data_IF_581553986438
#
_entry.id   IF_581553986438
#
_cell.length_a   1.000
_cell.length_b   1.000
_cell.length_c   1.000
_cell.angle_alpha   90.00
_cell.angle_beta   90.00
_cell.angle_gamma   90.00
#
_symmetry.space_group_name_H-M   'P 1'
#
loop_
_entity.id
_entity.type
_entity.pdbx_description
1 polymer ?
#
# COMPACT_ATOMS: atom_id res chain seq x y z
N UNK A 1 -7.99 13.34 17.74
CA UNK A 1 -6.80 13.16 17.77
C UNK A 1 -6.09 12.75 16.11
N UNK A 2 -4.96 13.15 16.07
CA UNK A 2 -4.44 13.05 14.83
C UNK A 2 -3.42 11.92 14.94
N UNK A 3 -3.87 10.98 14.23
CA UNK A 3 -3.31 9.68 13.88
C UNK A 3 -1.79 9.87 12.89
N UNK A 4 -0.81 9.96 13.99
CA UNK A 4 0.82 9.35 13.08
C UNK A 4 1.05 8.74 12.22
N UNK A 5 1.36 8.78 11.03
CA UNK A 5 1.58 7.61 10.36
C UNK A 5 2.41 6.95 10.97
N UNK A 6 2.33 5.55 10.66
CA UNK A 6 3.08 4.06 11.36
C UNK A 6 3.92 4.02 10.48
N UNK A 7 5.24 4.46 10.96
CA UNK A 7 6.32 4.02 9.91
C UNK A 7 6.07 2.31 9.91
N UNK A 8 6.82 2.04 8.55
CA UNK A 8 6.78 0.63 7.94
C UNK A 8 7.94 0.16 7.60
N UNK A 9 8.42 -1.04 7.73
CA UNK A 9 9.66 -1.56 7.24
C UNK A 9 9.45 -2.22 6.29
N UNK A 10 9.97 -2.08 5.24
CA UNK A 10 10.14 -2.63 3.91
C UNK A 10 11.47 -3.40 4.10
N UNK A 11 11.37 -4.45 3.44
CA UNK A 11 12.14 -5.49 3.00
C UNK A 11 12.88 -4.98 1.96
N UNK A 12 13.91 -4.78 2.03
CA UNK A 12 15.01 -4.78 0.74
C UNK A 12 15.92 -5.59 1.06
N UNK A 13 16.50 -6.37 -0.72
CA UNK A 13 17.52 -7.44 -1.34
C UNK A 13 18.75 -7.45 0.03
N UNK A 14 18.64 -8.34 0.19
CA UNK A 14 20.30 -9.20 0.97
C UNK A 14 21.56 -8.36 0.12
N UNK A 15 22.52 -7.60 1.51
CA UNK A 15 23.21 -7.22 1.00
C UNK A 15 24.51 -7.36 1.81
N UNK A 16 25.75 -7.29 1.43
CA UNK A 16 26.81 -7.59 2.25
C UNK A 16 27.47 -6.42 2.56
N UNK A 17 27.91 -5.97 3.92
CA UNK A 17 28.48 -5.12 4.52
C UNK A 17 30.10 -4.69 3.87
N UNK A 18 30.18 -3.11 3.56
CA UNK A 18 30.95 -3.00 2.81
C UNK A 18 32.23 -2.55 3.71
N UNK A 19 33.55 -2.91 3.74
CA UNK A 19 34.60 -2.31 4.52
C UNK A 19 35.23 -1.44 3.49
N UNK A 20 35.91 -0.59 4.57
CA UNK A 20 37.15 0.61 3.77
C UNK A 20 38.44 0.21 3.70
N UNK A 21 39.41 0.74 3.00
CA UNK A 21 40.36 0.32 3.21
C UNK A 21 41.83 -0.21 3.86
N UNK A 22 41.25 0.43 4.79
CA UNK A 22 41.73 0.32 6.08
C UNK A 22 41.23 -1.12 6.90
N UNK A 23 40.32 -2.05 6.47
CA UNK A 23 39.77 -2.62 7.18
C UNK A 23 38.17 -2.85 7.95
N UNK A 24 38.02 -1.39 8.43
CA UNK A 24 37.11 -1.02 9.12
C UNK A 24 35.82 -0.99 7.90
N UNK A 25 34.48 -1.14 9.34
CA UNK A 25 33.25 -0.51 8.36
C UNK A 25 33.20 0.30 7.82
N UNK A 26 32.19 0.51 6.90
CA UNK A 26 31.92 1.81 6.34
C UNK A 26 30.69 2.22 7.22
N UNK A 27 30.42 3.58 7.34
CA UNK A 27 29.42 4.18 8.32
C UNK A 27 28.26 3.76 8.13
N UNK A 28 27.71 3.49 7.15
CA UNK A 28 26.33 3.07 5.98
C UNK A 28 26.39 1.80 6.68
N UNK A 29 27.47 0.99 6.21
CA UNK A 29 27.51 -0.63 6.94
C UNK A 29 27.19 -0.57 8.45
N UNK A 30 27.44 0.24 9.42
CA UNK A 30 27.75 0.01 10.55
C UNK A 30 26.75 0.43 11.08
N UNK A 31 25.86 1.46 10.57
CA UNK A 31 24.67 1.48 11.08
C UNK A 31 23.61 0.91 10.73
N UNK A 32 24.02 0.20 9.37
CA UNK A 32 22.56 -0.77 8.74
C UNK A 32 22.57 -2.05 9.33
N UNK A 33 23.64 -2.53 10.31
CA UNK A 33 23.94 -4.17 11.10
C UNK A 33 23.75 -3.34 12.31
N UNK A 34 23.90 -2.02 12.82
CA UNK A 34 23.09 -1.92 14.03
C UNK A 34 21.53 -1.94 14.19
N UNK A 35 20.71 -1.61 12.95
CA UNK A 35 19.50 -1.32 12.58
C UNK A 35 19.36 -3.01 12.49
N UNK A 36 19.65 -3.68 12.13
CA UNK A 36 19.44 -5.12 11.99
C UNK A 36 19.92 -6.38 13.09
N UNK A 37 20.75 -5.65 13.73
CA UNK A 37 21.52 -6.65 15.06
C UNK A 37 20.65 -5.91 16.07
N UNK A 38 20.07 -4.68 16.46
CA UNK A 38 19.63 -4.12 17.28
C UNK A 38 20.43 -3.83 18.40
N UNK A 39 22.18 -3.88 18.23
CA UNK A 39 22.75 -3.44 19.15
C UNK A 39 23.79 -2.27 18.22
N UNK A 40 24.27 -1.54 18.99
CA UNK A 40 25.20 -0.56 18.41
C UNK A 40 26.30 -1.08 18.00
N UNK A 41 26.42 -1.31 16.68
CA UNK A 41 27.86 -1.54 15.55
C UNK A 41 28.96 -0.36 15.31
N UNK A 42 30.05 -0.44 15.85
CA UNK A 42 30.70 0.85 15.39
C UNK A 42 31.36 0.08 14.09
N UNK A 43 32.19 1.21 13.98
CA UNK A 43 32.91 0.83 12.69
C UNK A 43 34.38 -0.04 12.74
N UNK A 44 34.91 0.44 13.51
CA UNK A 44 35.77 -0.67 13.87
C UNK A 44 35.13 -2.04 14.64
N UNK A 45 34.14 -2.12 14.97
CA UNK A 45 33.55 -3.38 15.72
C UNK A 45 33.50 -4.63 14.12
N UNK A 46 34.74 -5.06 13.86
CA UNK A 46 34.72 -5.79 12.16
C UNK A 46 34.69 -7.39 12.36
N UNK A 47 34.85 -7.88 13.94
CA UNK A 47 35.12 -9.27 14.23
C UNK A 47 33.27 -9.27 15.28
N UNK A 48 32.20 -8.20 14.82
CA UNK A 48 30.76 -8.90 15.23
C UNK A 48 29.83 -9.37 14.24
N UNK A 49 30.24 -8.78 12.77
CA UNK A 49 29.97 -9.96 11.50
C UNK A 49 31.38 -10.48 10.34
N UNK A 50 30.67 -11.05 10.19
CA UNK A 50 31.11 -12.26 8.76
C UNK A 50 30.98 -11.41 7.56
N UNK A 51 32.19 -10.61 7.16
CA UNK A 51 32.26 -10.40 5.51
C UNK A 51 31.46 -11.26 4.32
N UNK A 52 31.63 -12.24 4.49
CA UNK A 52 31.02 -13.16 3.55
C UNK A 52 29.42 -12.97 4.13
N UNK A 53 28.73 -12.88 5.16
CA UNK A 53 27.45 -13.10 5.46
C UNK A 53 26.68 -11.85 4.68
N UNK A 54 25.44 -12.07 4.23
CA UNK A 54 24.23 -11.02 4.07
C UNK A 54 23.46 -10.68 4.90
N UNK A 55 22.86 -9.70 4.88
CA UNK A 55 21.90 -8.98 5.64
C UNK A 55 20.70 -8.35 5.36
N UNK A 56 19.66 -8.73 5.89
CA UNK A 56 18.39 -7.67 5.11
C UNK A 56 18.59 -6.48 5.35
N UNK A 57 18.14 -5.41 4.97
CA UNK A 57 17.96 -4.44 4.61
C UNK A 57 16.65 -3.72 5.36
N UNK A 58 16.07 -3.00 6.69
CA UNK A 58 15.17 -2.46 6.44
C UNK A 58 15.38 -1.22 6.64
N UNK A 59 13.91 -0.63 5.37
CA UNK A 59 13.88 0.56 5.70
C UNK A 59 12.66 1.42 6.31
N UNK A 60 12.77 2.24 7.28
CA UNK A 60 11.55 3.08 7.98
C UNK A 60 10.97 3.73 6.90
N UNK A 61 9.95 3.54 6.74
CA UNK A 61 8.63 4.37 5.68
C UNK A 61 7.39 4.75 6.58
N UNK A 62 7.01 5.69 5.69
CA UNK A 62 5.63 6.29 6.27
C UNK A 62 4.57 5.25 5.65
N UNK A 63 3.62 4.90 7.09
CA UNK A 63 3.00 4.09 6.11
C UNK A 63 1.16 4.80 5.56
N UNK A 64 1.76 4.75 4.16
CA UNK A 64 0.38 5.18 3.28
C UNK A 64 -0.76 4.21 2.77
N UNK A 65 -1.94 4.46 3.17
CA UNK A 65 -3.12 3.42 3.01
C UNK A 65 -3.03 3.53 1.31
N UNK A 66 -2.27 4.98 0.59
CA UNK A 66 -2.75 5.33 -0.85
C UNK A 66 -1.90 4.09 -1.67
N UNK A 67 -0.88 3.62 -0.91
CA UNK A 67 0.35 2.25 -1.74
C UNK A 67 -0.34 1.06 -1.21
N UNK A 68 -0.97 0.15 -2.30
CA UNK A 68 -1.42 -0.99 -1.94
C UNK A 68 -0.69 -1.93 -1.89
N UNK A 69 0.48 -1.72 -2.13
CA UNK A 69 1.45 -3.19 -1.96
C UNK A 69 2.03 -2.92 -0.30
N UNK A 70 1.93 -1.83 0.25
CA UNK A 70 1.96 -1.68 1.77
C UNK A 70 0.27 -2.35 2.91
N UNK A 71 -0.33 -1.59 2.09
CA UNK A 71 -1.47 -2.13 2.54
C UNK A 71 -1.69 -3.75 2.63
N UNK A 72 -1.61 -4.42 1.39
CA UNK A 72 -1.32 -6.32 1.14
C UNK A 72 -0.56 -6.79 1.68
N UNK A 73 0.35 -6.13 2.25
CA UNK A 73 1.90 -6.99 3.35
C UNK A 73 0.80 -6.63 4.44
N UNK A 74 0.85 -5.72 4.62
CA UNK A 74 -0.06 -5.16 6.16
C UNK A 74 -1.25 -6.23 6.60
N UNK A 75 -1.79 -6.25 5.41
CA UNK A 75 -2.68 -7.47 5.56
C UNK A 75 -3.01 -9.15 5.19
N UNK A 76 -1.84 -9.22 4.55
CA UNK A 76 -1.10 -10.86 4.82
C UNK A 76 -0.42 -10.99 5.79
N UNK A 77 0.15 -10.12 6.67
CA UNK A 77 0.97 -10.17 7.83
C UNK A 77 -0.51 -10.40 9.01
N UNK A 78 -1.06 -9.77 8.76
CA UNK A 78 -2.85 -10.01 9.52
C UNK A 78 -3.34 -11.42 9.49
N UNK A 79 -2.84 -12.37 8.62
CA UNK A 79 -3.48 -13.59 8.53
C UNK A 79 -4.64 -13.40 7.44
N UNK A 80 -4.81 -12.59 6.67
CA UNK A 80 -5.37 -12.19 5.60
C UNK A 80 -5.32 -13.07 4.17
N UNK A 81 -6.04 -14.44 3.67
CA UNK A 81 -6.06 -14.97 2.75
C UNK A 81 -6.51 -14.79 1.43
N UNK A 82 -5.95 -14.20 0.70
CA UNK A 82 -6.64 -13.62 -0.70
C UNK A 82 -7.65 -14.51 -1.41
N UNK A 83 -8.81 -14.41 -2.20
CA UNK A 83 -9.75 -15.46 -2.69
C UNK A 83 -9.64 -14.87 -4.07
N UNK A 84 -9.28 -13.53 -4.40
CA UNK A 84 -9.71 -12.88 -5.81
C UNK A 84 -8.03 -12.60 -5.82
N UNK A 85 -7.79 -12.75 -7.65
CA UNK A 85 -6.21 -12.00 -8.20
C UNK A 85 -6.96 -10.93 -8.74
N UNK A 86 -5.91 -10.24 -9.38
CA UNK A 86 -6.06 -8.94 -11.10
C UNK A 86 -5.41 -9.78 -12.32
N UNK A 87 -5.78 -9.36 -12.49
CA UNK A 87 -5.22 -10.06 -14.49
C UNK A 87 -3.65 -10.10 -14.34
N UNK A 88 -2.97 -9.27 -13.10
CA UNK A 88 -1.46 -9.20 -12.80
C UNK A 88 -0.81 -10.22 -11.96
N UNK A 89 -1.81 -11.19 -11.64
CA UNK A 89 -1.37 -11.80 -10.63
C UNK A 89 -1.45 -11.34 -8.97
N UNK A 90 -1.90 -10.06 -9.09
CA UNK A 90 -1.84 -9.14 -7.72
C UNK A 90 -3.33 -9.35 -6.98
N UNK A 91 -3.44 -9.20 -5.37
CA UNK A 91 -4.01 -9.70 -4.52
C UNK A 91 -5.56 -8.83 -4.65
N UNK A 92 -6.67 -9.06 -4.76
CA UNK A 92 -7.92 -8.09 -4.84
C UNK A 92 -8.18 -8.39 -3.04
N UNK A 93 -7.87 -6.63 -2.87
CA UNK A 93 -8.90 -6.67 -1.72
C UNK A 93 -10.62 -6.32 -1.62
N UNK A 94 -11.27 -7.48 -1.38
CA UNK A 94 -12.77 -7.53 -1.36
C UNK A 94 -12.91 -8.02 -0.03
N UNK A 95 -14.38 -7.45 0.32
CA UNK A 95 -15.33 -7.67 1.35
C UNK A 95 -15.50 -8.96 1.54
N UNK A 96 -15.26 -10.31 0.67
CA UNK A 96 -15.56 -11.79 1.37
C UNK A 96 -14.25 -11.94 1.17
N UNK A 97 -12.76 -11.50 0.84
CA UNK A 97 -11.33 -11.99 1.25
C UNK A 97 -11.04 -11.53 2.93
N UNK A 98 -11.62 -10.12 3.05
CA UNK A 98 -11.53 -9.91 4.58
C UNK A 98 -12.08 -10.39 5.41
N UNK A 99 -13.23 -11.23 5.18
CA UNK A 99 -13.45 -11.94 6.21
C UNK A 99 -12.51 -13.09 6.62
N UNK A 100 -11.93 -13.60 5.81
CA UNK A 100 -10.66 -14.66 5.91
C UNK A 100 -9.37 -14.29 6.90
N UNK A 101 -9.76 -13.32 7.46
CA UNK A 101 -8.92 -12.77 8.50
C UNK A 101 -9.12 -13.13 10.30
N UNK A 102 -7.86 -13.75 10.87
CA UNK A 102 -8.67 -14.31 11.71
C UNK A 102 -7.99 -13.47 12.90
N UNK A 103 -9.24 -13.51 14.11
CA UNK A 103 -8.81 -12.20 15.06
C UNK A 103 -9.72 -11.11 15.03
N UNK A 104 -10.01 -10.47 16.21
CA UNK A 104 -11.03 -9.67 15.62
C UNK A 104 -10.22 -7.74 15.34
N UNK A 105 -9.26 -7.84 15.98
CA UNK A 105 -8.30 -6.86 15.84
C UNK A 105 -8.16 -6.57 14.26
N UNK A 106 -7.70 -8.05 14.03
CA UNK A 106 -7.49 -8.26 12.54
C UNK A 106 -8.85 -7.51 11.27
N UNK A 107 -9.57 -8.66 11.79
CA UNK A 107 -11.00 -8.01 11.05
C UNK A 107 -11.72 -6.80 11.35
N UNK A 108 -11.16 -6.03 12.24
CA UNK A 108 -11.45 -4.46 12.33
C UNK A 108 -10.73 -3.79 11.19
N UNK A 109 -9.62 -3.90 11.58
CA UNK A 109 -8.82 -3.21 10.52
C UNK A 109 -8.84 -3.61 9.08
N UNK A 110 -8.97 -4.62 8.52
CA UNK A 110 -9.71 -5.00 7.47
C UNK A 110 -11.21 -4.39 6.94
N UNK A 111 -11.86 -4.50 7.81
CA UNK A 111 -13.12 -3.62 7.74
C UNK A 111 -12.82 -2.03 7.03
N UNK A 112 -11.71 -1.05 8.38
CA UNK A 112 -11.23 -0.09 7.91
C UNK A 112 -10.98 0.79 6.70
N UNK A 113 -9.79 -0.73 6.08
CA UNK A 113 -9.31 -0.35 5.03
C UNK A 113 -10.62 -0.71 3.82
N UNK A 114 -11.24 -1.38 3.89
CA UNK A 114 -12.19 -1.56 3.01
C UNK A 114 -13.01 -0.27 2.52
N UNK A 115 -13.49 0.64 4.03
CA UNK A 115 -14.50 1.53 3.79
C UNK A 115 -13.51 2.80 3.74
N UNK A 116 -11.97 2.57 3.97
CA UNK A 116 -11.15 3.85 3.45
C UNK A 116 -11.13 3.91 1.82
N UNK A 117 -10.92 2.86 0.83
CA UNK A 117 -10.99 2.58 -0.68
C UNK A 117 -12.78 2.46 -0.99
N UNK A 118 -13.39 2.52 -0.25
CA UNK A 118 -15.06 2.54 -0.81
C UNK A 118 -15.17 4.69 -0.83
N UNK A 119 -14.76 5.29 0.18
CA UNK A 119 -14.69 6.55 0.37
C UNK A 119 -13.98 7.35 -0.54
N UNK A 120 -12.73 6.89 -0.53
CA UNK A 120 -11.79 7.10 -1.74
C UNK A 120 -12.52 7.78 -3.15
N UNK A 121 -12.61 6.10 -3.64
CA UNK A 121 -13.32 6.07 -4.65
C UNK A 121 -14.26 6.82 -5.06
N UNK A 122 -15.89 6.95 -3.80
CA UNK A 122 -17.12 7.87 -4.13
C UNK A 122 -16.36 9.43 -4.01
N UNK A 123 -15.43 10.16 -3.23
CA UNK A 123 -14.40 11.11 -3.21
C UNK A 123 -13.78 11.45 -4.49
N UNK A 124 -13.05 10.55 -5.34
CA UNK A 124 -12.48 10.75 -6.36
C UNK A 124 -13.65 11.25 -7.59
N UNK A 125 -14.88 10.05 -7.43
CA UNK A 125 -15.72 10.20 -8.79
C UNK A 125 -16.86 11.72 -8.00
N UNK A 126 -16.97 12.32 -6.70
CA UNK A 126 -17.63 12.88 -6.92
C UNK A 126 -16.93 14.85 -7.34
N UNK A 127 -15.98 14.40 -6.31
CA UNK A 127 -14.21 15.43 -7.04
C UNK A 127 -14.31 15.57 -8.69
N UNK A 128 -14.34 15.01 -9.08
CA UNK A 128 -14.50 14.83 -10.93
C UNK A 128 -15.82 15.22 -11.28
N UNK A 129 -16.99 15.39 -10.83
CA UNK A 129 -18.42 15.72 -11.55
C UNK A 129 -18.52 17.28 -10.55
N UNK A 130 -18.11 17.71 -9.47
CA UNK A 130 -17.65 19.08 -9.07
C UNK A 130 -16.60 19.72 -10.27
N UNK A 131 -15.39 19.47 -10.26
CA UNK A 131 -14.85 19.82 -11.49
C UNK A 131 -15.22 20.15 -12.87
N UNK A 132 -16.51 18.61 -13.23
CA UNK A 132 -17.26 19.16 -14.43
C UNK A 132 -18.25 20.49 -14.08
N UNK A 133 -19.18 20.37 -13.32
CA UNK A 133 -20.04 21.33 -12.83
C UNK A 133 -19.60 22.76 -13.31
N UNK A 134 -18.34 22.88 -12.28
CA UNK A 134 -17.92 24.42 -12.24
C UNK A 134 -17.42 24.82 -13.78
N UNK A 135 -16.42 24.08 -14.38
CA UNK A 135 -16.31 24.01 -15.82
C UNK A 135 -17.24 24.32 -16.73
N UNK A 136 -19.05 24.27 -16.32
CA UNK A 136 -19.77 23.68 -17.31
C UNK A 136 -21.10 24.60 -16.49
N UNK A 137 -21.04 26.31 -15.86
CA UNK A 137 -21.62 26.73 -15.12
C UNK A 137 -22.79 26.01 -14.10
N UNK A 138 -22.22 25.09 -13.02
CA UNK A 138 -22.58 24.20 -12.49
C UNK A 138 -23.67 23.61 -12.96
N UNK A 139 -23.37 22.97 -13.96
CA UNK A 139 -24.05 21.92 -14.68
C UNK A 139 -23.25 20.77 -15.59
N UNK A 140 -23.82 19.67 -14.97
CA UNK A 140 -23.11 18.12 -15.40
C UNK A 140 -24.02 17.76 -16.74
N UNK A 141 -23.05 17.75 -17.67
CA UNK A 141 -23.76 17.24 -19.27
C UNK A 141 -23.40 15.82 -19.15
N UNK A 142 -24.08 14.94 -19.69
CA UNK A 142 -24.17 13.33 -19.71
C UNK A 142 -24.57 13.15 -20.95
N UNK A 143 -23.71 12.38 -21.73
CA UNK A 143 -23.82 12.00 -23.15
C UNK A 143 -24.46 10.69 -22.94
N UNK A 144 -25.56 10.46 -23.47
CA UNK A 144 -25.96 8.86 -23.11
C UNK A 144 -25.97 8.26 -24.78
N UNK A 145 -25.11 7.34 -25.09
CA UNK A 145 -24.82 6.55 -26.33
C UNK A 145 -25.88 5.35 -26.41
N UNK A 146 -27.19 4.93 -27.61
CA UNK A 146 -27.79 3.72 -27.07
C UNK A 146 -27.36 2.61 -27.56
N UNK A 147 -26.60 3.00 -28.38
CA UNK A 147 -25.43 1.44 -28.50
C UNK A 147 -24.49 1.24 -28.78
N UNK A 148 -24.07 1.38 -26.89
CA UNK A 148 -22.71 1.36 -26.83
C UNK A 148 -21.89 0.50 -26.44
N UNK A 149 -22.57 -1.08 -26.22
CA UNK A 149 -22.26 -2.19 -25.29
C UNK A 149 -22.50 -3.59 -26.47
N UNK A 150 -21.88 -4.34 -26.51
CA UNK A 150 -22.64 -5.87 -27.24
C UNK A 150 -23.88 -6.29 -26.92
N UNK A 151 -24.23 -5.90 -25.75
CA UNK A 151 -25.59 -6.41 -24.92
C UNK A 151 -26.51 -5.03 -25.16
N UNK A 152 -26.63 -4.08 -25.87
CA UNK A 152 -27.62 -3.03 -26.38
C UNK A 152 -28.27 -2.43 -25.13
N UNK A 153 -26.85 -2.08 -24.17
CA UNK A 153 -27.29 -1.56 -23.09
C UNK A 153 -26.60 -0.38 -23.71
N UNK A 154 -27.54 0.89 -22.77
CA UNK A 154 -27.06 2.28 -22.99
C UNK A 154 -25.62 2.97 -22.34
N UNK A 155 -24.54 3.47 -22.81
CA UNK A 155 -23.30 3.87 -22.26
C UNK A 155 -23.56 5.53 -22.42
N UNK A 156 -23.40 5.49 -20.89
CA UNK A 156 -22.93 7.26 -20.57
C UNK A 156 -21.78 7.39 -20.70
N UNK A 157 -21.13 8.76 -20.55
CA UNK A 157 -19.90 9.29 -20.42
C UNK A 157 -19.90 10.10 -19.24
N UNK A 158 -18.90 10.37 -18.69
CA UNK A 158 -18.68 11.53 -17.65
C UNK A 158 -19.75 11.07 -16.02
N UNK A 159 -20.72 10.85 -16.22
CA UNK A 159 -21.34 10.50 -14.99
C UNK A 159 -21.89 8.36 -15.08
N UNK A 160 -20.73 8.13 -14.25
CA UNK A 160 -20.80 6.19 -14.43
C UNK A 160 -21.45 5.80 -12.81
N UNK A 161 -22.11 4.82 -12.83
CA UNK A 161 -22.15 4.12 -11.34
C UNK A 161 -22.43 5.69 -10.26
N UNK A 162 -23.67 6.12 -9.70
CA UNK A 162 -24.09 6.91 -8.86
C UNK A 162 -23.18 6.20 -7.84
N UNK A 163 -22.92 6.56 -6.66
CA UNK A 163 -22.88 5.57 -5.42
C UNK A 163 -24.28 5.61 -4.18
N UNK A 164 -24.42 4.40 -4.62
CA UNK A 164 -26.01 4.00 -3.33
C UNK A 164 -25.53 4.71 -2.50
N UNK A 165 -26.09 5.67 -1.52
CA UNK A 165 -26.19 6.40 -0.32
C UNK A 165 -26.32 5.37 1.09
N UNK A 166 -26.34 4.01 0.72
CA UNK A 166 -26.35 3.30 2.14
C UNK A 166 -24.79 2.87 2.39
#
# INVERSE_FOLDING_TARGET
>A
PTLKPRKVFIDKEDKTAKYLQDGRLSSVSARMLSQFLGTEIKQTDTDKWDPKKTFRRFEMIEADLGNMEQVRGMLLDSGWKPTQFTPKGEPKITQDSIHTIEGELGKEIGQKVLKYYQLRSRHSVLKGWIELAEANNNRVYVEAFNVGTPTFRQRHSKIVNVPNVN
#
